data_IF_258948331926
#
_entry.id   IF_258948331926
#
_cell.length_a   1.000
_cell.length_b   1.000
_cell.length_c   1.000
_cell.angle_alpha   90.00
_cell.angle_beta   90.00
_cell.angle_gamma   90.00
#
_symmetry.space_group_name_H-M   'P 1'
#
loop_
_entity.id
_entity.type
_entity.pdbx_description
1 polymer ?
#
# COMPACT_ATOMS: atom_id res chain seq x y z
N UNK A 1 -40.66 3.33 -20.16
CA UNK A 1 -40.79 2.04 -19.16
C UNK A 1 -39.53 2.79 -18.47
N UNK A 2 -40.15 2.60 -16.83
CA UNK A 2 -39.43 2.97 -15.78
C UNK A 2 -38.31 1.60 -15.72
N UNK A 3 -36.62 2.67 -15.41
CA UNK A 3 -36.18 1.11 -15.19
C UNK A 3 -36.18 0.62 -13.47
N UNK A 4 -35.89 -0.47 -13.21
CA UNK A 4 -36.41 -1.23 -12.26
C UNK A 4 -35.58 -0.63 -10.91
N UNK A 5 -36.37 -0.37 -10.19
CA UNK A 5 -35.70 0.09 -8.97
C UNK A 5 -35.25 -1.21 -7.93
N UNK A 6 -33.73 -1.37 -8.07
CA UNK A 6 -33.63 -2.06 -6.86
C UNK A 6 -33.12 -1.47 -5.77
N UNK A 7 -33.88 -1.70 -4.86
CA UNK A 7 -34.10 -1.30 -3.19
C UNK A 7 -33.54 -2.37 -2.66
N UNK A 8 -31.89 -2.70 -2.93
CA UNK A 8 -31.08 -3.32 -1.80
C UNK A 8 -31.54 -2.45 -0.58
N UNK A 9 -32.49 -3.40 0.30
CA UNK A 9 -32.69 -3.02 1.80
C UNK A 9 -30.85 -3.94 2.27
N UNK A 10 -29.72 -3.11 2.20
CA UNK A 10 -28.52 -3.51 2.81
C UNK A 10 -28.83 -2.64 4.29
N UNK A 11 -28.91 -3.68 5.13
CA UNK A 11 -28.85 -3.39 6.84
C UNK A 11 -26.82 -3.51 6.74
N UNK A 12 -26.27 -2.72 6.71
CA UNK A 12 -25.08 -2.12 7.17
C UNK A 12 -25.30 -2.54 8.80
N UNK A 13 -24.52 -3.76 8.86
CA UNK A 13 -24.04 -4.19 10.51
C UNK A 13 -22.91 -3.42 10.79
N UNK A 14 -23.22 -2.24 11.03
CA UNK A 14 -21.78 -1.58 11.45
C UNK A 14 -21.16 -1.84 12.65
N UNK A 15 -20.50 -2.76 12.88
CA UNK A 15 -19.34 -3.10 13.78
C UNK A 15 -18.84 -1.79 14.26
N UNK A 16 -18.69 -1.09 14.99
CA UNK A 16 -17.60 0.10 15.08
C UNK A 16 -16.20 -0.76 15.05
N UNK A 17 -15.71 -1.71 14.62
CA UNK A 17 -14.55 -2.76 14.77
C UNK A 17 -14.17 -3.23 13.45
N UNK A 18 -14.85 -2.89 12.62
CA UNK A 18 -15.18 -3.56 11.02
C UNK A 18 -14.12 -2.75 10.38
N UNK A 19 -13.17 -3.18 10.25
CA UNK A 19 -11.79 -2.94 9.50
C UNK A 19 -12.43 -3.06 8.31
N UNK A 20 -12.42 -2.27 6.57
CA UNK A 20 -13.08 -2.60 5.57
C UNK A 20 -12.35 -3.74 4.79
N UNK A 21 -12.30 -5.22 5.07
CA UNK A 21 -11.88 -6.13 4.95
C UNK A 21 -12.95 -6.63 3.96
N UNK A 22 -13.45 -5.98 2.99
CA UNK A 22 -14.34 -6.63 2.09
C UNK A 22 -15.92 -7.05 2.79
N UNK A 23 -16.86 -6.20 2.39
CA UNK A 23 -17.87 -6.52 2.42
C UNK A 23 -18.28 -7.81 2.04
N UNK A 24 -18.70 -8.79 3.15
CA UNK A 24 -18.95 -10.41 2.62
C UNK A 24 -18.98 -10.64 1.32
N UNK A 25 -19.68 -9.88 0.64
CA UNK A 25 -20.40 -10.13 -0.79
C UNK A 25 -19.16 -10.09 -1.55
N UNK A 26 -18.30 -9.33 -1.63
CA UNK A 26 -16.61 -9.35 -2.36
C UNK A 26 -15.67 -10.85 -1.90
N UNK A 27 -15.80 -10.81 -0.91
CA UNK A 27 -14.93 -12.14 -0.22
C UNK A 27 -15.13 -13.30 -0.59
N UNK A 28 -16.52 -13.99 -0.87
CA UNK A 28 -17.18 -15.09 -1.81
C UNK A 28 -16.61 -15.12 -3.12
N UNK A 29 -16.90 -14.27 -3.96
CA UNK A 29 -16.69 -13.59 -5.17
C UNK A 29 -15.31 -14.11 -6.10
N UNK A 30 -14.37 -13.16 -5.53
CA UNK A 30 -12.98 -13.27 -5.72
C UNK A 30 -12.24 -12.99 -4.64
N UNK A 31 -10.93 -13.77 -4.75
CA UNK A 31 -9.84 -13.48 -3.76
C UNK A 31 -9.30 -11.88 -4.28
N UNK A 32 -8.85 -10.38 -3.65
CA UNK A 32 -8.57 -9.52 -4.06
C UNK A 32 -7.10 -9.44 -3.47
N UNK A 33 -6.91 -9.14 -4.37
CA UNK A 33 -5.19 -8.30 -4.49
C UNK A 33 -5.18 -6.62 -4.12
N UNK A 34 -4.07 -6.09 -3.16
CA UNK A 34 -4.21 -4.95 -2.41
C UNK A 34 -2.48 -4.74 -2.59
N UNK A 35 -2.24 -3.07 -3.22
CA UNK A 35 -1.15 -2.78 -3.11
C UNK A 35 -1.08 -0.96 -2.33
N UNK A 36 -0.70 -1.33 -1.35
CA UNK A 36 -0.64 -0.16 -0.31
C UNK A 36 0.73 0.42 0.03
N UNK A 37 0.55 2.00 0.51
CA UNK A 37 1.62 2.92 0.74
C UNK A 37 0.84 4.06 1.83
N UNK A 38 1.54 4.06 2.72
CA UNK A 38 1.67 5.25 3.51
C UNK A 38 2.48 6.34 3.64
N UNK A 39 1.54 7.60 3.01
CA UNK A 39 2.35 8.98 3.20
C UNK A 39 2.04 9.76 4.22
N UNK A 40 3.29 10.61 4.54
CA UNK A 40 3.08 11.50 5.73
C UNK A 40 2.30 12.88 4.96
N UNK A 41 1.16 13.29 5.20
CA UNK A 41 0.41 14.89 4.68
C UNK A 41 1.15 16.15 4.51
N UNK A 42 1.58 16.33 3.76
CA UNK A 42 1.66 17.55 2.88
C UNK A 42 0.66 18.65 3.57
N UNK A 43 1.30 19.84 4.04
CA UNK A 43 0.21 21.18 4.68
C UNK A 43 -1.08 21.32 3.04
N UNK A 44 -0.80 21.13 1.99
CA UNK A 44 -0.75 21.49 0.71
C UNK A 44 -2.02 20.42 0.35
N UNK A 45 -1.78 19.01 1.13
CA UNK A 45 -2.01 17.92 0.33
C UNK A 45 -1.61 17.52 -1.08
N UNK A 46 -1.04 17.89 -1.75
CA UNK A 46 -0.04 17.69 -3.14
C UNK A 46 0.25 16.61 -3.20
N UNK A 47 1.28 15.79 -2.26
CA UNK A 47 2.24 14.59 -2.45
C UNK A 47 0.66 13.42 -2.25
N UNK A 48 -0.31 13.89 -1.93
CA UNK A 48 -1.70 12.56 -1.88
C UNK A 48 -2.55 12.75 -2.78
N UNK A 49 -2.71 14.31 -3.28
CA UNK A 49 -3.34 14.15 -5.35
C UNK A 49 -2.61 13.76 -6.19
N UNK A 50 -0.97 13.81 -6.09
CA UNK A 50 -0.41 13.05 -7.10
C UNK A 50 -0.25 11.67 -6.96
N UNK A 51 -0.45 11.26 -5.60
CA UNK A 51 -0.39 9.69 -5.55
C UNK A 51 -1.57 8.88 -6.10
N UNK A 52 -2.82 9.91 -5.97
CA UNK A 52 -3.88 9.18 -5.86
C UNK A 52 -4.11 9.57 -7.56
N UNK A 53 -3.72 10.37 -8.07
CA UNK A 53 -3.81 10.72 -9.51
C UNK A 53 -2.68 9.35 -10.63
N UNK A 54 -1.68 9.04 -9.65
CA UNK A 54 -0.81 8.35 -10.18
C UNK A 54 -1.45 6.88 -10.57
N UNK A 55 -2.09 6.53 -9.69
CA UNK A 55 -3.20 5.39 -9.70
C UNK A 55 -4.10 5.42 -11.04
N UNK A 56 -5.06 6.68 -11.06
CA UNK A 56 -5.71 6.63 -12.05
C UNK A 56 -5.02 6.53 -13.25
N UNK A 57 -4.16 7.74 -13.43
CA UNK A 57 -3.37 7.86 -14.69
C UNK A 57 -3.14 7.10 -15.01
N UNK A 58 -2.31 5.88 -14.39
CA UNK A 58 -1.65 4.80 -14.78
C UNK A 58 -2.29 3.49 -15.33
N UNK A 59 -3.48 3.25 -14.70
CA UNK A 59 -4.72 2.55 -14.99
C UNK A 59 -5.22 2.87 -16.46
N UNK A 60 -5.46 4.18 -16.47
CA UNK A 60 -5.88 4.73 -18.02
C UNK A 60 -5.08 4.39 -19.37
N UNK A 61 -4.07 4.71 -19.19
CA UNK A 61 -2.69 4.48 -19.90
C UNK A 61 -2.57 2.85 -20.31
N UNK A 62 -2.68 2.30 -19.17
CA UNK A 62 -2.68 0.66 -19.61
C UNK A 62 -4.23 0.19 -19.91
N UNK A 63 -5.23 0.83 -20.05
CA UNK A 63 -6.45 0.92 -20.77
C UNK A 63 -6.06 0.98 -22.28
N UNK A 64 -5.58 2.10 -22.54
CA UNK A 64 -4.85 2.67 -23.81
C UNK A 64 -4.50 1.60 -24.48
N UNK A 65 -3.24 1.64 -24.08
CA UNK A 65 -2.41 0.69 -24.31
C UNK A 65 -2.44 -1.00 -25.04
N UNK A 66 -3.68 -1.76 -23.80
CA UNK A 66 -3.22 -3.15 -23.30
C UNK A 66 -4.95 -3.61 -23.62
N UNK A 67 -5.92 -2.67 -23.24
CA UNK A 67 -7.42 -2.76 -22.87
C UNK A 67 -7.69 -3.39 -22.11
N UNK A 68 -6.49 -3.00 -20.97
CA UNK A 68 -6.60 -4.08 -19.50
C UNK A 68 -7.00 -2.66 -18.52
N UNK A 69 -7.28 -2.82 -17.77
CA UNK A 69 -8.36 -2.04 -16.01
C UNK A 69 -7.65 -2.91 -15.01
N UNK A 70 -6.37 -3.12 -15.06
CA UNK A 70 -5.42 -3.90 -13.94
C UNK A 70 -5.85 -3.18 -12.49
N UNK A 71 -6.51 -1.83 -12.04
CA UNK A 71 -7.13 -1.53 -11.09
C UNK A 71 -8.80 -1.73 -11.09
N UNK A 72 -9.56 -2.76 -11.04
CA UNK A 72 -10.87 -3.16 -11.28
C UNK A 72 -11.93 -3.17 -10.09
N UNK A 73 -11.29 -3.05 -8.69
CA UNK A 73 -12.19 -3.27 -7.91
C UNK A 73 -12.66 -2.04 -6.82
N UNK A 74 -11.10 -1.55 -5.92
CA UNK A 74 -11.62 -0.11 -5.57
C UNK A 74 -10.29 0.55 -5.47
N UNK A 75 -10.36 2.11 -5.26
CA UNK A 75 -8.97 2.65 -4.78
C UNK A 75 -9.70 3.48 -3.73
N UNK A 76 -8.67 3.44 -2.68
CA UNK A 76 -9.16 3.66 -1.61
C UNK A 76 -8.21 4.60 -0.55
N UNK A 77 -8.66 5.98 0.20
CA UNK A 77 -7.76 6.29 0.92
C UNK A 77 -8.20 6.45 2.68
N UNK A 78 -6.85 5.80 3.42
CA UNK A 78 -7.42 5.95 4.77
C UNK A 78 -6.58 6.76 5.93
N UNK A 79 -7.24 7.43 6.94
CA UNK A 79 -6.42 8.17 7.29
C UNK A 79 -5.47 7.69 8.91
N UNK A 80 -4.83 7.89 8.96
CA UNK A 80 -3.47 7.96 10.03
C UNK A 80 -3.65 8.49 10.84
N UNK A 81 -3.25 8.45 12.24
CA UNK A 81 -2.56 9.66 13.18
C UNK A 81 -0.58 8.95 13.13
N UNK A 82 -0.41 9.61 13.68
CA UNK A 82 0.81 9.27 13.87
C UNK A 82 1.27 7.91 15.09
N UNK A 83 2.29 7.16 14.70
CA UNK A 83 2.65 5.84 15.26
C UNK A 83 4.29 6.90 15.91
N UNK A 84 4.57 5.64 16.93
CA UNK A 84 5.91 5.87 17.41
C UNK A 84 6.81 4.36 16.85
N UNK A 85 6.04 2.99 16.52
CA UNK A 85 6.70 1.89 16.53
C UNK A 85 7.29 2.30 14.66
N UNK A 86 8.94 2.29 14.91
CA UNK A 86 9.90 2.61 14.01
C UNK A 86 9.47 1.71 12.66
N UNK A 87 8.84 0.95 12.81
CA UNK A 87 8.15 -0.17 11.02
C UNK A 87 6.93 0.02 11.15
N UNK A 88 6.37 1.27 11.20
CA UNK A 88 5.19 1.75 11.01
C UNK A 88 5.62 2.35 10.06
N UNK A 89 4.52 2.43 8.74
CA UNK A 89 3.88 3.37 7.68
C UNK A 89 3.70 4.55 7.93
N UNK A 90 3.12 4.63 9.06
CA UNK A 90 2.89 5.87 10.01
C UNK A 90 3.78 6.43 11.01
N UNK A 91 5.20 6.16 10.44
CA UNK A 91 6.57 6.47 11.98
C UNK A 91 6.31 7.98 11.72
N UNK A 92 6.36 8.70 13.17
CA UNK A 92 6.52 10.32 12.70
C UNK A 92 6.44 10.98 14.61
N UNK A 93 5.70 12.05 14.56
CA UNK A 93 5.84 12.95 16.23
C UNK A 93 4.51 13.10 15.93
N UNK A 94 4.17 13.09 17.09
CA UNK A 94 2.94 13.84 17.85
C UNK A 94 2.88 15.37 16.80
N UNK A 95 0.93 15.24 15.88
CA UNK A 95 0.54 16.25 15.42
C UNK A 95 1.00 15.67 13.69
N UNK A 96 1.69 14.87 13.73
CA UNK A 96 1.67 14.18 12.11
C UNK A 96 0.60 13.81 11.87
N UNK A 97 0.33 13.85 10.26
CA UNK A 97 -0.90 13.18 9.87
C UNK A 97 -0.40 12.62 8.50
N UNK A 98 -0.96 11.09 8.70
CA UNK A 98 -0.92 10.00 7.50
C UNK A 98 -2.06 9.79 6.64
N UNK A 99 -1.36 9.58 5.29
CA UNK A 99 -2.77 8.26 4.69
C UNK A 99 -1.82 6.82 4.42
N UNK A 100 -3.01 6.48 3.87
CA UNK A 100 -2.73 5.38 3.77
C UNK A 100 -3.56 5.16 1.87
N UNK A 101 -2.94 5.23 0.94
CA UNK A 101 -3.28 4.97 -0.64
C UNK A 101 -3.04 3.81 -0.99
N UNK A 102 -4.29 2.84 -1.68
CA UNK A 102 -4.49 1.53 -1.52
C UNK A 102 -4.92 1.61 -3.25
N UNK A 103 -4.84 0.59 -3.45
CA UNK A 103 -4.96 -0.25 -4.88
C UNK A 103 -5.80 -1.65 -5.07
N UNK A 104 -6.68 -1.81 -5.28
CA UNK A 104 -7.31 -3.14 -5.22
C UNK A 104 -7.90 -3.55 -6.58
N UNK A 105 -7.70 -4.76 -6.79
CA UNK A 105 -7.67 -5.90 -8.08
C UNK A 105 -8.32 -7.14 -7.93
N UNK A 106 -9.10 -7.64 -8.99
CA UNK A 106 -9.31 -9.16 -8.61
C UNK A 106 -8.60 -9.69 -9.02
N UNK A 107 -8.03 -11.13 -8.34
CA UNK A 107 -6.52 -11.59 -8.30
C UNK A 107 -6.55 -12.60 -9.79
N UNK A 108 -5.51 -12.65 -10.42
CA UNK A 108 -5.30 -13.29 -11.85
C UNK A 108 -5.65 -12.19 -12.96
N UNK A 109 -6.17 -10.90 -12.70
CA UNK A 109 -6.02 -9.79 -13.04
C UNK A 109 -4.94 -9.49 -13.88
N UNK A 110 -5.38 -9.86 -15.42
CA UNK A 110 -3.86 -9.46 -16.49
C UNK A 110 -3.37 -7.88 -16.38
N UNK A 111 -2.34 -7.77 -16.51
CA UNK A 111 -1.33 -6.27 -15.90
C UNK A 111 -1.17 -6.11 -14.37
N UNK A 112 -1.67 -6.90 -13.84
CA UNK A 112 -1.59 -6.47 -12.08
C UNK A 112 -0.12 -6.15 -11.71
N UNK A 113 0.78 -7.19 -11.87
CA UNK A 113 2.15 -6.54 -11.78
C UNK A 113 2.88 -5.15 -12.54
N UNK A 114 2.61 -5.25 -13.84
CA UNK A 114 3.35 -3.61 -14.65
C UNK A 114 2.41 -2.92 -13.84
N UNK A 115 0.75 -2.75 -13.54
CA UNK A 115 0.21 -1.67 -12.61
C UNK A 115 1.09 -1.23 -11.36
N UNK A 116 1.07 -2.50 -10.72
CA UNK A 116 2.18 -2.34 -9.64
C UNK A 116 3.55 -1.62 -9.21
N UNK A 117 4.13 -2.23 -10.11
CA UNK A 117 5.44 -1.73 -10.79
C UNK A 117 5.67 -0.42 -10.92
N UNK A 118 4.58 0.25 -12.47
CA UNK A 118 4.73 1.87 -12.51
C UNK A 118 4.01 2.90 -11.56
N UNK A 119 3.32 2.13 -10.46
CA UNK A 119 2.97 2.90 -9.42
C UNK A 119 4.05 2.95 -8.08
N UNK A 120 4.73 1.80 -8.16
CA UNK A 120 6.34 2.05 -7.38
C UNK A 120 7.09 3.03 -8.05
N UNK A 121 7.04 3.09 -9.35
CA UNK A 121 8.18 3.80 -10.11
C UNK A 121 7.96 5.45 -9.44
N UNK A 122 6.19 5.44 -9.95
CA UNK A 122 6.07 6.59 -9.75
C UNK A 122 5.88 7.34 -8.08
N UNK A 123 5.42 6.38 -7.47
CA UNK A 123 5.72 6.96 -5.96
C UNK A 123 6.96 6.87 -5.44
N UNK A 124 8.20 6.47 -5.94
CA UNK A 124 9.40 6.66 -5.70
C UNK A 124 9.70 8.58 -5.85
N UNK A 125 9.40 8.93 -7.01
CA UNK A 125 9.03 10.28 -7.10
C UNK A 125 8.55 11.19 -6.59
N UNK A 126 7.60 10.70 -5.65
CA UNK A 126 6.82 11.94 -4.30
C UNK A 126 7.62 11.54 -3.36
N UNK A 127 7.92 13.13 -2.83
CA UNK A 127 8.27 13.18 -1.21
C UNK A 127 7.57 14.36 -0.05
N UNK A 128 7.86 14.28 0.69
CA UNK A 128 6.70 15.10 1.27
C UNK A 128 7.60 16.39 1.64
N UNK A 129 7.25 17.41 1.07
CA UNK A 129 7.56 18.79 1.46
C UNK A 129 8.36 18.98 2.75
N UNK A 130 7.56 18.28 3.63
CA UNK A 130 8.17 18.61 5.13
C UNK A 130 9.54 17.99 5.16
N UNK A 131 9.77 16.91 5.18
CA UNK A 131 11.11 16.19 5.54
C UNK A 131 12.00 15.28 4.65
N UNK A 132 11.01 15.14 3.03
CA UNK A 132 11.26 14.72 2.05
C UNK A 132 11.44 13.21 2.17
N UNK A 133 10.65 12.74 3.33
CA UNK A 133 9.98 11.09 3.03
C UNK A 133 9.44 10.67 2.10
N UNK A 134 9.71 9.57 1.44
CA UNK A 134 8.79 8.99 0.49
C UNK A 134 7.79 8.00 0.84
N UNK A 135 7.14 7.44 0.12
CA UNK A 135 5.51 6.71 0.52
C UNK A 135 5.98 5.35 1.06
N UNK A 136 5.69 4.73 2.04
CA UNK A 136 6.72 4.05 2.79
C UNK A 136 5.62 2.28 2.94
N UNK A 137 5.87 1.50 2.38
CA UNK A 137 4.87 0.44 1.98
C UNK A 137 4.17 0.09 3.27
N UNK A 138 2.96 -0.39 2.74
CA UNK A 138 1.78 -1.02 3.80
C UNK A 138 2.52 -2.83 4.34
N UNK A 139 3.75 -3.07 4.82
CA UNK A 139 4.10 -4.58 5.27
C UNK A 139 3.43 -5.83 4.78
N UNK A 140 1.76 -5.46 4.69
CA UNK A 140 1.02 -6.59 4.70
C UNK A 140 0.17 -6.87 3.21
N UNK A 141 0.72 -5.90 2.82
CA UNK A 141 0.49 -5.17 1.31
C UNK A 141 1.02 -5.16 -0.22
N UNK A 142 2.15 -5.11 0.22
CA UNK A 142 3.31 -5.61 -1.23
C UNK A 142 3.73 -6.74 -1.09
N UNK A 143 4.18 -7.12 -2.26
CA UNK A 143 4.49 -8.56 -2.38
C UNK A 143 5.64 -8.32 -3.82
N UNK A 144 6.48 -9.17 -3.12
CA UNK A 144 7.90 -9.20 -4.83
C UNK A 144 7.50 -9.31 -6.13
N UNK A 145 6.42 -10.05 -5.89
CA UNK A 145 5.91 -10.93 -7.57
C UNK A 145 5.89 -10.25 -8.33
N UNK A 146 5.37 -8.84 -7.76
CA UNK A 146 4.24 -7.96 -8.73
C UNK A 146 5.63 -7.04 -8.63
N UNK A 147 6.59 -6.14 -7.53
CA UNK A 147 7.71 -5.52 -7.68
C UNK A 147 8.65 -5.99 -7.11
N UNK A 148 9.48 -6.63 -8.27
CA UNK A 148 10.82 -7.77 -7.89
C UNK A 148 11.80 -6.40 -7.10
N UNK A 149 11.79 -5.15 -7.02
CA UNK A 149 12.64 -3.98 -6.76
C UNK A 149 12.35 -3.79 -4.93
N UNK A 150 11.23 -3.87 -4.92
CA UNK A 150 10.51 -3.42 -3.49
C UNK A 150 11.21 -3.63 -2.47
N UNK A 151 11.87 -4.30 -2.11
CA UNK A 151 13.28 -4.71 -0.85
C UNK A 151 14.36 -3.08 -1.01
N UNK A 152 14.64 -3.20 -1.82
CA UNK A 152 15.59 -1.99 -2.79
C UNK A 152 14.20 -0.56 -2.13
N UNK A 153 13.37 -0.37 -2.61
CA UNK A 153 12.67 0.61 -2.14
C UNK A 153 12.29 1.03 -0.37
N UNK A 154 12.16 -0.37 -0.15
CA UNK A 154 11.40 -0.35 0.97
C UNK A 154 12.93 -0.11 2.28
N UNK A 155 14.20 -0.40 1.76
CA UNK A 155 15.29 0.51 2.47
C UNK A 155 15.25 1.55 2.43
N UNK A 156 15.08 2.45 1.11
CA UNK A 156 15.06 4.18 0.87
C UNK A 156 14.10 4.52 1.41
N UNK A 157 12.91 4.11 1.40
CA UNK A 157 11.78 4.83 2.45
C UNK A 157 12.05 4.32 3.69
N UNK A 158 12.56 3.45 4.61
CA UNK A 158 12.35 3.03 5.75
C UNK A 158 13.99 3.32 6.38
N UNK A 159 14.85 3.28 5.46
CA UNK A 159 15.99 2.89 5.79
C UNK A 159 16.57 3.19 7.08
N UNK A 160 16.68 4.68 8.01
CA UNK A 160 17.07 5.02 9.15
C UNK A 160 16.19 4.00 10.12
N UNK A 161 14.67 4.14 9.72
CA UNK A 161 14.00 3.10 11.20
C UNK A 161 15.07 2.15 10.80
N UNK A 162 15.38 1.41 9.62
CA UNK A 162 15.49 -0.60 9.47
C UNK A 162 16.60 -0.37 10.16
N UNK A 163 17.82 0.57 10.09
CA UNK A 163 19.11 0.25 10.90
C UNK A 163 18.89 0.36 12.31
N UNK A 164 17.42 1.28 12.97
CA UNK A 164 17.23 1.46 14.48
C UNK A 164 17.11 -0.32 15.05
N UNK A 165 16.42 -0.89 14.47
CA UNK A 165 16.02 -2.30 14.50
C UNK A 165 16.75 -3.35 14.46
N UNK A 166 17.45 -3.12 13.46
CA UNK A 166 18.14 -4.48 12.63
C UNK A 166 19.29 -4.85 13.32
N UNK A 167 19.92 -4.52 14.55
CA UNK A 167 20.59 -5.28 15.96
C UNK A 167 19.58 -6.41 16.54
N UNK A 168 18.40 -5.52 16.99
CA UNK A 168 17.57 -6.36 17.64
C UNK A 168 16.98 -7.20 16.79
N UNK A 169 16.50 -7.29 15.97
CA UNK A 169 16.18 -8.45 14.64
C UNK A 169 17.06 -9.41 14.52
N UNK A 170 18.22 -8.99 14.43
CA UNK A 170 19.60 -9.95 14.71
C UNK A 170 19.96 -11.18 15.80
N UNK A 171 19.76 -10.35 16.76
CA UNK A 171 20.21 -10.81 18.35
C UNK A 171 18.74 -11.83 18.51
N UNK A 172 17.68 -11.40 18.09
CA UNK A 172 16.34 -12.18 18.86
C UNK A 172 16.48 -12.94 17.65
N UNK A 173 16.40 -13.47 16.19
CA UNK A 173 16.84 -14.17 15.41
C UNK A 173 18.04 -14.67 14.63
N UNK A 174 19.13 -15.12 15.37
CA UNK A 174 20.51 -15.54 14.82
C UNK A 174 20.15 -15.91 13.62
N UNK A 175 19.36 -17.00 14.05
CA UNK A 175 19.74 -18.26 12.64
C UNK A 175 18.50 -18.02 11.97
N UNK A 176 17.61 -16.77 11.45
CA UNK A 176 16.86 -16.14 10.34
C UNK A 176 15.42 -17.32 10.38
N UNK A 177 14.91 -18.22 11.44
CA UNK A 177 14.14 -18.77 11.80
C UNK A 177 12.34 -18.05 11.41
N UNK A 178 12.62 -16.65 12.01
CA UNK A 178 11.29 -16.28 11.20
C UNK A 178 11.63 -14.81 10.56
N UNK A 179 12.50 -14.87 9.48
CA UNK A 179 12.43 -14.33 8.24
C UNK A 179 12.31 -15.16 7.26
N UNK A 180 11.67 -14.50 6.17
CA UNK A 180 11.64 -15.20 4.83
C UNK A 180 12.46 -14.11 4.45
N UNK A 181 12.97 -14.51 2.69
CA UNK A 181 14.05 -14.02 1.99
C UNK A 181 13.32 -12.75 1.88
N UNK A 182 11.89 -12.27 1.69
CA UNK A 182 11.77 -10.86 1.46
C UNK A 182 12.56 -9.84 2.80
N UNK A 183 12.53 -10.33 4.14
CA UNK A 183 12.63 -9.56 5.14
C UNK A 183 14.21 -9.46 5.78
N UNK A 184 14.58 -10.64 4.91
CA UNK A 184 16.23 -10.81 5.15
C UNK A 184 17.01 -10.22 4.23
N UNK A 185 16.41 -9.32 2.78
CA UNK A 185 16.47 -8.37 2.05
C UNK A 185 16.61 -7.32 2.23
N UNK A 186 15.30 -6.84 3.11
CA UNK A 186 14.34 -5.61 3.79
C UNK A 186 15.88 -4.84 5.05
N UNK A 187 16.42 -6.26 5.89
CA UNK A 187 17.32 -6.23 6.69
C UNK A 187 18.54 -5.97 6.50
N UNK A 188 19.18 -6.71 5.28
CA UNK A 188 20.15 -6.86 4.96
C UNK A 188 20.79 -8.15 5.77
N UNK A 189 19.97 -8.99 6.30
CA UNK A 189 20.47 -9.90 7.09
C UNK A 189 20.84 -11.44 6.17
N UNK A 190 21.61 -12.17 6.77
CA UNK A 190 21.99 -13.62 5.99
C UNK A 190 20.47 -14.20 6.11
N UNK A 191 20.34 -15.23 4.92
CA UNK A 191 19.28 -16.40 5.52
C UNK A 191 19.48 -17.39 5.08
#
# INVERSE_FOLDING_TARGET
>A
MQPPSFQLKAEYNTSRASSQHFVRYIEHITHANDYSFALKVDDDYTNIYDAWWALIDINNEMFRDTGSYPMNLYAAIRWLGHSDCPLSGAYGQEGDRFVLIEASSAHGTPGWGEFCRRVLAKFATIKTKKDGSLPKPHWGKVNKDWTPNIAAYTRQAMGPQLERVKEAVFKTDPTGMFRNQYLSEVFELPY
#
